data_IF_518258864113
#
_entry.id   IF_518258864113
#
_cell.length_a   1.000
_cell.length_b   1.000
_cell.length_c   1.000
_cell.angle_alpha   90.00
_cell.angle_beta   90.00
_cell.angle_gamma   90.00
#
_symmetry.space_group_name_H-M   'P 1'
#
loop_
_entity.id
_entity.type
_entity.pdbx_description
1 polymer ?
#
# COMPACT_ATOMS: atom_id res chain seq x y z
N UNK A 1 35.71 0.60 -36.34
CA UNK A 1 36.07 0.15 -34.53
C UNK A 1 35.96 1.09 -33.79
N UNK A 2 36.20 2.83 -34.16
CA UNK A 2 36.26 4.13 -33.34
C UNK A 2 34.39 4.40 -33.19
N UNK A 3 33.76 4.06 -34.48
CA UNK A 3 32.27 4.48 -34.42
C UNK A 3 31.55 3.65 -33.54
N UNK A 4 32.04 2.13 -33.26
CA UNK A 4 31.26 1.18 -32.87
C UNK A 4 31.60 1.57 -30.78
N UNK A 5 32.69 2.03 -31.02
CA UNK A 5 33.07 3.02 -29.40
C UNK A 5 32.31 3.98 -29.16
N UNK A 6 32.17 4.76 -29.68
CA UNK A 6 31.54 6.05 -29.59
C UNK A 6 30.09 5.36 -29.40
N UNK A 7 29.46 4.65 -30.57
CA UNK A 7 27.97 4.02 -30.26
C UNK A 7 27.85 3.44 -28.40
N UNK A 8 28.76 2.44 -28.40
CA UNK A 8 28.75 2.34 -27.12
C UNK A 8 29.05 3.45 -25.83
N UNK A 9 29.91 4.24 -25.83
CA UNK A 9 30.05 5.26 -25.13
C UNK A 9 28.67 5.96 -24.82
N UNK A 10 27.95 6.59 -25.91
CA UNK A 10 27.00 6.98 -25.81
C UNK A 10 25.21 6.41 -25.67
N UNK A 11 25.57 4.83 -25.40
CA UNK A 11 24.63 4.60 -24.82
C UNK A 11 24.59 3.81 -23.48
N UNK A 12 25.97 3.83 -23.14
CA UNK A 12 26.52 3.82 -21.71
C UNK A 12 25.93 5.23 -21.10
N UNK A 13 26.22 6.33 -21.60
CA UNK A 13 25.99 8.06 -20.79
C UNK A 13 24.53 7.79 -20.87
N UNK A 14 23.23 7.24 -21.73
CA UNK A 14 22.12 7.53 -21.99
C UNK A 14 21.49 6.57 -20.69
N UNK A 15 22.11 5.17 -20.69
CA UNK A 15 21.39 4.77 -19.53
C UNK A 15 21.89 4.99 -18.02
N UNK A 16 23.13 5.76 -17.93
CA UNK A 16 23.14 6.36 -16.47
C UNK A 16 22.46 7.53 -16.36
N UNK A 17 22.36 8.13 -17.15
CA UNK A 17 21.39 9.87 -17.07
C UNK A 17 20.07 9.26 -16.90
N UNK A 18 19.12 7.74 -17.52
CA UNK A 18 18.09 7.70 -16.87
C UNK A 18 18.37 6.93 -15.49
N UNK A 19 19.29 6.24 -15.13
CA UNK A 19 19.22 5.34 -13.79
C UNK A 19 19.30 6.69 -12.51
N UNK A 20 19.80 7.95 -12.95
CA UNK A 20 19.96 9.16 -12.08
C UNK A 20 18.71 9.44 -12.09
N UNK A 21 18.22 9.87 -12.79
CA UNK A 21 16.73 10.32 -13.00
C UNK A 21 15.67 9.21 -12.63
N UNK A 22 15.48 8.17 -12.44
CA UNK A 22 14.93 7.25 -11.69
C UNK A 22 15.16 7.08 -10.46
N UNK A 23 16.04 7.93 -9.83
CA UNK A 23 16.31 7.78 -8.49
C UNK A 23 15.67 8.90 -7.92
N UNK A 24 16.00 9.95 -8.24
CA UNK A 24 15.29 11.57 -7.72
C UNK A 24 13.87 11.55 -7.84
N UNK A 25 13.54 10.56 -9.25
CA UNK A 25 12.16 10.46 -8.81
C UNK A 25 11.18 9.59 -7.72
N UNK A 26 12.56 8.73 -7.80
CA UNK A 26 11.41 7.61 -6.49
C UNK A 26 11.59 8.16 -5.18
N UNK A 27 12.59 9.33 -5.16
CA UNK A 27 12.68 10.17 -3.48
C UNK A 27 11.83 11.25 -3.37
N UNK A 28 11.18 11.64 -4.75
CA UNK A 28 10.53 12.86 -4.55
C UNK A 28 9.50 12.14 -4.54
N UNK A 29 8.57 10.78 -4.52
CA UNK A 29 7.60 10.47 -4.30
C UNK A 29 7.64 10.12 -2.60
N UNK A 30 8.27 9.86 -2.19
CA UNK A 30 8.43 9.60 -0.22
C UNK A 30 8.50 10.62 0.39
N UNK A 31 8.65 11.65 0.07
CA UNK A 31 9.05 12.70 0.90
C UNK A 31 7.17 13.59 0.90
N UNK A 32 6.57 13.92 1.51
CA UNK A 32 5.81 15.55 1.82
C UNK A 32 4.07 14.39 2.10
N UNK A 33 3.93 13.44 3.41
CA UNK A 33 2.81 13.61 4.38
C UNK A 33 3.31 14.65 5.25
N UNK A 34 2.89 15.86 5.38
CA UNK A 34 2.96 16.65 6.40
C UNK A 34 2.68 16.13 7.88
N UNK A 35 3.79 15.73 9.17
CA UNK A 35 3.60 15.60 10.10
C UNK A 35 3.11 16.73 11.23
N UNK A 36 1.67 17.24 10.25
CA UNK A 36 1.08 18.03 11.50
C UNK A 36 0.41 17.37 12.49
N UNK A 37 0.20 17.71 13.94
CA UNK A 37 -0.55 17.09 14.88
C UNK A 37 -1.70 17.15 14.47
N UNK A 38 -2.19 15.43 13.88
CA UNK A 38 -3.42 15.19 13.70
C UNK A 38 -4.78 15.33 14.76
N UNK A 39 -5.24 16.12 14.80
CA UNK A 39 -6.40 15.91 15.94
C UNK A 39 -6.64 14.67 15.94
N UNK A 40 -6.93 14.04 17.67
CA UNK A 40 -7.60 13.26 18.35
C UNK A 40 -8.94 12.55 17.37
N UNK A 41 -9.91 13.88 17.38
CA UNK A 41 -10.96 13.26 16.93
C UNK A 41 -10.91 13.19 15.37
N UNK A 42 -9.61 13.49 14.01
CA UNK A 42 -9.79 13.01 12.86
C UNK A 42 -9.20 11.66 13.04
N UNK A 43 -8.26 11.06 14.31
CA UNK A 43 -7.38 9.70 14.51
C UNK A 43 -8.82 8.85 15.06
N UNK A 44 -9.70 9.41 15.78
CA UNK A 44 -10.87 8.74 16.06
C UNK A 44 -11.93 8.10 14.67
N UNK A 45 -12.00 8.94 13.89
CA UNK A 45 -12.84 8.92 12.99
C UNK A 45 -12.32 8.45 11.50
N UNK A 46 -10.74 8.47 11.75
CA UNK A 46 -10.18 7.34 10.36
C UNK A 46 -10.46 5.80 11.40
N UNK A 47 -10.14 5.14 12.38
CA UNK A 47 -10.47 4.41 13.13
C UNK A 47 -11.99 3.55 12.76
N UNK A 48 -12.67 4.27 13.36
CA UNK A 48 -13.81 4.39 13.15
C UNK A 48 -14.37 4.18 11.66
N UNK A 49 -13.80 4.69 10.92
CA UNK A 49 -13.74 4.59 9.16
C UNK A 49 -13.59 3.04 8.86
N UNK A 50 -12.35 2.54 9.35
CA UNK A 50 -11.71 1.26 9.03
C UNK A 50 -12.56 0.50 9.71
N UNK A 51 -13.02 0.37 11.27
CA UNK A 51 -13.79 -0.75 11.71
C UNK A 51 -15.25 -0.71 11.11
N UNK A 52 -15.63 -0.11 10.32
CA UNK A 52 -16.74 0.07 9.59
C UNK A 52 -16.37 -0.69 8.35
N UNK A 53 -15.59 -0.99 7.95
CA UNK A 53 -15.34 -1.91 6.45
C UNK A 53 -14.68 -2.70 6.93
N UNK A 54 -13.91 -3.31 8.23
CA UNK A 54 -13.71 -4.07 8.55
C UNK A 54 -15.21 -5.38 8.97
N UNK A 55 -16.42 -4.33 9.27
CA UNK A 55 -17.80 -5.38 10.00
C UNK A 55 -18.23 -5.41 8.73
N UNK A 56 -18.22 -4.59 7.53
CA UNK A 56 -18.90 -4.89 5.87
C UNK A 56 -18.18 -6.41 5.75
N UNK A 57 -16.83 -6.27 5.53
CA UNK A 57 -15.99 -7.28 5.11
C UNK A 57 -17.23 -8.39 5.82
N UNK A 58 -16.50 -8.80 7.23
CA UNK A 58 -17.38 -9.82 7.75
C UNK A 58 -18.56 -10.38 7.70
N UNK A 59 -19.44 -9.33 7.28
CA UNK A 59 -20.98 -9.67 6.54
C UNK A 59 -21.28 -10.51 5.51
N UNK A 60 -20.32 -9.90 4.36
CA UNK A 60 -20.11 -10.24 3.19
C UNK A 60 -19.81 -11.98 3.40
N UNK A 61 -18.53 -11.82 4.00
CA UNK A 61 -17.98 -13.05 4.11
C UNK A 61 -19.50 -14.38 4.56
N UNK A 62 -19.89 -13.95 5.97
CA UNK A 62 -20.97 -14.52 6.66
C UNK A 62 -21.98 -14.98 5.16
N UNK A 63 -22.37 -13.92 4.62
CA UNK A 63 -23.45 -14.08 3.46
C UNK A 63 -22.88 -15.06 2.34
N UNK A 64 -21.64 -14.99 2.11
CA UNK A 64 -21.03 -16.30 0.76
C UNK A 64 -20.92 -17.55 1.13
N UNK A 65 -20.74 -17.35 2.46
CA UNK A 65 -20.25 -18.79 2.68
C UNK A 65 -21.48 -19.90 3.63
N UNK A 66 -21.00 -20.97 2.91
CA UNK A 66 -22.05 -22.64 3.74
C UNK A 66 -22.09 -21.97 4.90
N UNK A 67 -23.13 -21.34 5.82
CA UNK A 67 -23.63 -21.61 7.50
C UNK A 67 -22.57 -22.94 8.04
N UNK A 68 -21.51 -23.36 7.99
CA UNK A 68 -21.07 -23.81 8.20
C UNK A 68 -19.99 -23.71 9.87
N UNK A 69 -19.50 -24.50 10.72
CA UNK A 69 -18.49 -23.73 11.58
C UNK A 69 -17.34 -23.49 11.15
N UNK A 70 -16.39 -23.86 10.44
CA UNK A 70 -15.69 -24.07 9.36
C UNK A 70 -15.25 -22.39 9.01
N UNK A 71 -16.76 -22.29 8.21
CA UNK A 71 -16.39 -20.93 7.68
C UNK A 71 -16.74 -19.69 8.67
N UNK A 72 -17.93 -19.57 9.68
CA UNK A 72 -17.75 -19.02 10.36
C UNK A 72 -16.41 -18.37 11.40
N UNK A 73 -16.00 -19.51 11.36
CA UNK A 73 -14.51 -19.28 12.05
C UNK A 73 -13.40 -18.66 11.08
N UNK A 74 -13.54 -18.95 9.86
CA UNK A 74 -12.33 -18.10 8.86
C UNK A 74 -13.04 -16.72 9.05
N UNK A 75 -14.36 -16.50 8.82
CA UNK A 75 -14.87 -15.25 8.86
C UNK A 75 -14.26 -14.28 10.02
N UNK A 76 -14.77 -15.05 11.30
CA UNK A 76 -13.98 -14.07 12.07
C UNK A 76 -12.81 -14.30 12.69
N UNK A 77 -12.15 -14.97 11.86
CA UNK A 77 -10.25 -14.91 12.13
C UNK A 77 -9.82 -13.61 11.34
N UNK A 78 -10.59 -13.07 10.33
CA UNK A 78 -10.66 -12.28 9.23
C UNK A 78 -10.84 -11.23 10.24
N UNK A 79 -12.17 -11.36 10.45
CA UNK A 79 -12.80 -9.87 10.55
C UNK A 79 -11.79 -9.49 12.37
N UNK A 80 -10.99 -10.27 12.91
CA UNK A 80 -10.19 -9.76 14.27
C UNK A 80 -8.79 -9.43 13.69
N UNK A 81 -7.92 -10.03 12.54
CA UNK A 81 -7.13 -9.58 11.91
C UNK A 81 -7.30 -7.94 11.29
N UNK A 82 -8.80 -7.82 10.44
CA UNK A 82 -8.82 -6.45 10.27
C UNK A 82 -8.92 -5.41 10.93
N UNK A 83 -9.86 -5.58 12.21
CA UNK A 83 -9.46 -4.90 13.48
C UNK A 83 -8.57 -4.05 13.92
N UNK A 84 -7.64 -5.50 14.17
CA UNK A 84 -6.29 -5.00 14.62
C UNK A 84 -4.99 -4.50 13.81
N UNK A 85 -5.88 -4.29 12.51
CA UNK A 85 -4.88 -3.07 11.70
C UNK A 85 -5.31 -1.45 11.50
N UNK A 86 -6.29 -1.77 12.12
CA UNK A 86 -6.99 -0.26 12.53
C UNK A 86 -6.94 0.60 13.21
N UNK A 87 -5.75 0.05 14.08
CA UNK A 87 -4.80 0.26 15.27
C UNK A 87 -3.53 0.49 14.94
#
# INVERSE_FOLDING_TARGET
MIKLLFKLLSLLLVVVFFNIFMVDFKLYAEEQIPDFPYDPEEIATEIKMCARSCLRRKDICFNREDHTEEYQQICQSQFIICINQCR
#
